data_IF_201442753913
#
_entry.id   IF_201442753913
#
_cell.length_a   1.000
_cell.length_b   1.000
_cell.length_c   1.000
_cell.angle_alpha   90.00
_cell.angle_beta   90.00
_cell.angle_gamma   90.00
#
_symmetry.space_group_name_H-M   'P 1'
#
loop_
_entity.id
_entity.type
_entity.pdbx_description
1 polymer ?
#
# COMPACT_ATOMS: atom_id res chain seq x y z
N UNK A 1 10.34 14.92 -14.23
CA UNK A 1 10.52 16.79 -14.06
C UNK A 1 11.17 16.96 -12.83
N UNK A 2 12.31 16.86 -12.43
CA UNK A 2 12.62 17.19 -11.01
C UNK A 2 12.37 19.17 -10.66
N UNK A 3 12.74 19.91 -11.37
CA UNK A 3 12.67 21.07 -11.41
C UNK A 3 10.84 21.78 -11.36
N UNK A 4 10.15 20.70 -11.71
CA UNK A 4 8.75 20.95 -11.85
C UNK A 4 8.47 20.54 -10.29
N UNK A 5 8.80 19.36 -9.88
CA UNK A 5 8.83 19.06 -8.54
C UNK A 5 9.15 19.98 -7.47
N UNK A 6 10.31 20.40 -7.85
CA UNK A 6 10.94 21.11 -6.55
C UNK A 6 10.15 23.11 -6.72
N UNK A 7 9.48 23.19 -7.63
CA UNK A 7 8.87 24.55 -8.28
C UNK A 7 7.09 23.91 -7.50
N UNK A 8 6.81 22.94 -7.17
CA UNK A 8 5.63 22.31 -6.76
C UNK A 8 5.81 22.08 -5.57
N UNK A 9 6.77 21.63 -4.68
CA UNK A 9 7.12 21.66 -3.35
C UNK A 9 7.06 23.62 -2.67
N UNK A 10 8.06 24.02 -3.60
CA UNK A 10 8.01 25.76 -3.36
C UNK A 10 6.59 26.31 -2.93
N UNK A 11 5.79 26.13 -3.54
CA UNK A 11 4.52 26.46 -4.12
C UNK A 11 3.59 25.49 -2.79
N UNK A 12 3.73 24.52 -2.28
CA UNK A 12 3.03 23.95 -1.51
C UNK A 12 3.49 24.29 0.08
N UNK A 13 4.82 24.81 0.13
CA UNK A 13 5.33 24.85 1.68
C UNK A 13 5.49 26.56 1.60
N UNK A 14 5.06 26.83 0.94
CA UNK A 14 5.51 28.90 0.52
C UNK A 14 7.15 29.18 0.86
N UNK A 15 7.83 28.27 0.97
CA UNK A 15 9.31 28.53 1.07
C UNK A 15 9.76 27.94 -0.18
N UNK A 16 11.12 28.54 -0.61
CA UNK A 16 12.15 27.91 -1.69
C UNK A 16 12.73 26.51 -1.35
N UNK A 17 12.51 25.56 -2.20
CA UNK A 17 13.24 24.11 -2.11
C UNK A 17 14.43 24.66 -2.30
N UNK A 18 15.67 24.49 -2.42
CA UNK A 18 16.86 24.96 -2.32
C UNK A 18 17.67 23.41 -3.30
N UNK A 19 17.39 22.16 -3.16
CA UNK A 19 17.93 21.40 -3.17
C UNK A 19 16.94 20.14 -3.48
N UNK A 20 17.06 19.05 -4.59
CA UNK A 20 16.35 18.21 -4.36
C UNK A 20 17.55 16.64 -4.47
N UNK A 21 17.58 15.52 -3.51
CA UNK A 21 18.56 14.73 -3.04
C UNK A 21 17.47 13.12 -2.91
N UNK A 22 18.37 12.98 -4.49
CA UNK A 22 17.66 11.17 -4.19
C UNK A 22 18.20 9.82 -2.93
N UNK A 23 17.18 10.13 -2.27
CA UNK A 23 17.17 9.04 -1.25
C UNK A 23 17.08 7.67 -1.48
N UNK A 24 16.39 6.76 -1.91
CA UNK A 24 16.57 5.60 -2.17
C UNK A 24 15.84 5.43 -3.31
N UNK A 25 15.95 4.39 -4.23
CA UNK A 25 14.87 3.82 -5.49
C UNK A 25 14.14 2.32 -4.84
N UNK A 26 12.54 2.58 -4.31
CA UNK A 26 12.14 1.25 -4.25
C UNK A 26 11.31 0.49 -5.13
N UNK A 27 11.16 -0.09 -5.89
CA UNK A 27 10.52 -0.84 -6.76
C UNK A 27 9.42 -0.52 -7.67
N UNK A 28 8.86 0.54 -6.88
CA UNK A 28 7.47 1.29 -7.67
C UNK A 28 7.79 2.62 -7.41
N UNK A 29 8.66 3.49 -6.81
CA UNK A 29 8.81 4.60 -7.11
C UNK A 29 10.47 5.24 -6.56
N UNK A 30 10.63 6.30 -7.12
CA UNK A 30 11.82 6.91 -6.63
C UNK A 30 11.56 8.51 -6.13
N UNK A 31 12.23 7.66 -4.50
CA UNK A 31 11.86 9.20 -3.37
C UNK A 31 12.91 9.80 -3.40
N UNK A 32 12.82 11.51 -3.33
CA UNK A 32 13.68 12.12 -3.13
C UNK A 32 13.34 12.95 -2.07
N UNK A 33 14.61 13.39 -1.36
CA UNK A 33 14.10 14.36 -0.42
C UNK A 33 14.50 15.90 -0.77
N UNK A 34 13.45 16.76 -0.58
CA UNK A 34 13.27 18.29 -0.79
C UNK A 34 13.93 18.79 0.26
N UNK A 35 14.99 19.99 -0.01
CA UNK A 35 15.51 20.82 1.07
C UNK A 35 15.12 22.02 1.15
N UNK A 36 14.43 22.26 2.10
CA UNK A 36 13.45 23.80 1.80
C UNK A 36 14.57 24.79 2.43
N UNK A 37 14.35 26.33 1.86
CA UNK A 37 15.36 27.25 2.43
C UNK A 37 15.03 27.37 4.13
N UNK A 38 14.47 27.14 4.40
CA UNK A 38 14.47 27.61 6.37
C UNK A 38 14.69 26.06 6.90
N UNK A 39 15.62 25.21 6.03
CA UNK A 39 16.08 24.12 6.98
C UNK A 39 15.36 22.77 7.03
N UNK A 40 13.63 23.51 6.61
CA UNK A 40 13.49 21.85 6.90
C UNK A 40 13.89 20.67 5.56
N UNK A 41 13.19 19.83 5.95
CA UNK A 41 13.52 18.95 4.83
C UNK A 41 11.98 17.68 4.92
N UNK A 42 11.80 17.57 3.47
CA UNK A 42 10.23 16.67 3.08
C UNK A 42 10.76 15.74 2.15
N UNK A 43 9.61 14.68 1.85
CA UNK A 43 9.70 13.39 0.83
C UNK A 43 9.12 14.70 -0.23
N UNK A 44 9.68 14.38 -1.39
CA UNK A 44 8.64 13.91 -2.62
C UNK A 44 8.68 12.88 -3.74
N UNK A 45 7.93 11.89 -3.87
CA UNK A 45 7.80 10.45 -3.60
C UNK A 45 7.12 10.43 -5.23
N UNK A 46 7.46 10.27 -6.33
CA UNK A 46 7.40 10.03 -7.67
C UNK A 46 7.08 8.61 -8.11
N UNK A 47 5.90 7.96 -8.13
CA UNK A 47 5.65 7.19 -8.41
C UNK A 47 6.04 6.77 -10.15
N UNK A 48 6.38 5.46 -10.61
CA UNK A 48 7.16 4.58 -11.91
C UNK A 48 5.64 4.15 -12.49
N UNK A 49 5.40 4.79 -13.48
CA UNK A 49 4.17 4.61 -14.08
C UNK A 49 3.73 3.69 -14.80
N UNK A 50 2.90 2.39 -13.84
CA UNK A 50 2.49 1.23 -14.66
C UNK A 50 1.09 1.53 -13.93
N UNK A 51 0.42 2.65 -14.68
CA UNK A 51 -1.22 2.09 -14.39
C UNK A 51 -1.88 2.71 -12.59
N UNK A 52 -3.31 2.74 -12.70
CA UNK A 52 -3.84 3.51 -13.21
C UNK A 52 -3.78 4.64 -11.42
N UNK A 53 -3.94 5.61 -11.95
CA UNK A 53 -4.29 7.42 -10.56
C UNK A 53 -4.77 7.24 -9.48
N UNK A 54 -5.44 5.85 -9.47
CA UNK A 54 -6.58 5.08 -7.90
C UNK A 54 -4.85 4.62 -7.47
N UNK A 55 -4.13 4.02 -7.21
CA UNK A 55 -2.60 4.02 -6.31
C UNK A 55 -2.68 5.39 -5.44
N UNK A 56 -2.14 5.93 -6.39
CA UNK A 56 -1.85 7.34 -5.46
C UNK A 56 -3.09 7.70 -4.33
N UNK A 57 -4.13 7.73 -4.96
CA UNK A 57 -4.80 8.51 -4.33
C UNK A 57 -5.98 7.58 -3.39
N UNK A 58 -5.40 5.88 -3.18
CA UNK A 58 -5.75 5.17 -2.21
C UNK A 58 -4.98 5.43 -0.90
N UNK A 59 -3.25 5.34 -1.47
CA UNK A 59 -2.10 5.44 -0.78
C UNK A 59 -2.30 6.92 0.52
N UNK A 60 -3.23 7.83 -0.43
CA UNK A 60 -2.58 8.95 0.30
C UNK A 60 -3.95 8.93 1.37
N UNK A 61 -4.96 8.23 0.78
CA UNK A 61 -6.37 8.50 1.78
C UNK A 61 -6.35 7.68 2.93
N UNK A 62 -5.58 5.93 2.64
CA UNK A 62 -4.79 5.27 3.79
C UNK A 62 -4.27 5.80 4.55
N UNK A 63 -3.49 7.13 4.15
CA UNK A 63 -2.41 7.05 4.97
C UNK A 63 -2.98 8.32 6.13
N UNK A 64 -3.66 9.08 5.35
CA UNK A 64 -4.87 10.33 6.33
C UNK A 64 -5.59 9.39 7.15
N UNK A 65 -6.37 7.99 6.71
CA UNK A 65 -7.40 7.37 7.64
C UNK A 65 -6.48 6.48 9.26
N UNK A 66 -5.56 6.01 8.66
CA UNK A 66 -4.74 6.12 9.89
C UNK A 66 -4.27 7.45 10.78
N UNK A 67 -3.92 7.67 10.21
CA UNK A 67 -3.29 9.43 10.77
C UNK A 67 -4.56 10.04 11.75
N UNK A 68 -6.15 10.13 11.66
CA UNK A 68 -7.30 10.06 12.22
C UNK A 68 -7.69 8.97 13.20
N UNK A 69 -6.96 8.25 13.06
CA UNK A 69 -7.94 6.82 13.61
C UNK A 69 -7.26 6.51 14.37
N UNK A 70 -5.54 6.58 14.67
CA UNK A 70 -5.02 5.69 15.73
C UNK A 70 -3.96 6.64 16.16
N UNK A 71 -2.77 6.70 16.81
CA UNK A 71 -1.48 6.43 17.34
C UNK A 71 -0.26 5.80 15.80
N UNK A 72 -0.41 5.36 15.17
CA UNK A 72 0.68 4.86 14.59
C UNK A 72 1.43 5.73 13.58
N UNK A 73 2.46 6.25 13.65
CA UNK A 73 3.46 6.73 12.92
C UNK A 73 3.18 6.98 11.48
N UNK A 74 2.25 7.34 10.83
CA UNK A 74 2.98 7.59 9.23
C UNK A 74 3.12 9.20 8.69
N UNK A 75 3.58 9.15 7.47
CA UNK A 75 3.64 10.18 7.07
C UNK A 75 2.54 11.26 6.84
N UNK A 76 2.47 12.41 7.27
CA UNK A 76 1.39 13.71 7.03
C UNK A 76 1.82 13.85 5.35
N UNK A 77 0.89 13.56 4.32
CA UNK A 77 1.30 14.06 3.63
C UNK A 77 0.11 15.68 3.17
N UNK A 78 1.13 16.57 2.88
CA UNK A 78 1.21 17.73 2.54
C UNK A 78 -0.07 18.36 1.09
N UNK A 79 0.33 17.82 -0.02
CA UNK A 79 0.09 17.55 -1.16
C UNK A 79 0.24 16.39 -1.82
N UNK A 80 -0.58 16.13 -3.09
CA UNK A 80 -0.08 15.00 -4.23
C UNK A 80 -1.05 15.27 -4.96
N UNK A 81 -0.78 15.00 -6.64
CA UNK A 81 -1.49 14.99 -7.30
C UNK A 81 -1.74 13.21 -8.52
N UNK A 82 -2.46 12.84 -8.49
CA UNK A 82 -2.55 11.63 -9.20
C UNK A 82 -2.68 11.71 -10.89
N UNK A 83 -2.69 12.81 -11.34
CA UNK A 83 -2.82 12.90 -12.61
C UNK A 83 -1.17 13.10 -13.65
N UNK A 84 -1.19 12.38 -14.80
CA UNK A 84 0.09 12.49 -15.33
C UNK A 84 0.34 13.77 -15.89
N UNK A 85 -1.25 14.49 -16.29
CA UNK A 85 -1.32 16.07 -16.91
C UNK A 85 -1.12 17.03 -15.75
N UNK A 86 0.47 16.95 -15.43
CA UNK A 86 0.58 17.91 -14.26
C UNK A 86 1.93 18.40 -14.95
N UNK A 87 3.00 19.39 -14.55
CA UNK A 87 4.23 19.60 -14.79
C UNK A 87 5.52 18.95 -14.60
N UNK A 88 5.37 17.63 -13.34
CA UNK A 88 6.18 16.68 -13.12
C UNK A 88 5.63 15.69 -14.28
N UNK A 89 5.43 15.51 -14.84
CA UNK A 89 5.07 14.40 -16.01
C UNK A 89 4.51 12.89 -15.06
N UNK A 90 4.41 12.39 -13.96
CA UNK A 90 4.09 11.41 -13.24
C UNK A 90 3.07 12.12 -12.09
N UNK A 91 2.56 10.83 -11.34
CA UNK A 91 1.95 10.96 -10.35
C UNK A 91 2.82 11.07 -9.02
N UNK A 92 2.69 11.98 -8.19
CA UNK A 92 3.74 12.38 -7.05
C UNK A 92 3.06 12.81 -5.75
N UNK A 93 3.32 12.49 -4.61
CA UNK A 93 2.72 12.43 -3.20
C UNK A 93 4.27 13.76 -2.55
N UNK A 94 3.88 14.48 -1.96
CA UNK A 94 5.20 15.42 -1.37
C UNK A 94 4.34 15.29 0.36
N UNK A 95 5.07 15.09 1.21
CA UNK A 95 4.80 13.90 2.50
C UNK A 95 6.17 14.34 3.33
N UNK A 96 5.60 14.30 4.70
CA UNK A 96 6.48 14.61 6.07
C UNK A 96 7.75 13.78 5.79
N UNK A 97 9.31 14.44 5.83
CA UNK A 97 9.74 13.41 6.27
C UNK A 97 10.47 12.36 7.50
N UNK A 98 9.89 11.37 8.13
CA UNK A 98 10.02 10.72 9.35
C UNK A 98 11.62 10.61 9.56
N UNK A 99 12.00 10.85 10.79
CA UNK A 99 13.25 10.26 10.80
C UNK A 99 13.41 9.31 11.56
N UNK A 100 14.68 8.41 10.79
CA UNK A 100 14.84 6.84 11.28
C UNK A 100 15.95 6.31 10.10
N UNK A 101 16.05 4.98 10.47
CA UNK A 101 16.87 4.20 9.44
C UNK A 101 15.76 2.55 9.64
N UNK A 102 15.96 1.86 8.48
CA UNK A 102 14.66 0.81 8.24
C UNK A 102 14.90 -0.26 9.46
N UNK A 103 14.27 -0.47 9.66
CA UNK A 103 14.34 -1.88 11.26
C UNK A 103 15.23 -3.24 10.20
N UNK A 104 14.66 -3.46 8.68
CA UNK A 104 15.30 -4.31 8.31
C UNK A 104 16.87 -4.00 8.49
N UNK A 105 17.59 -2.73 8.48
CA UNK A 105 18.92 -2.21 8.05
C UNK A 105 20.34 -2.95 9.32
N UNK A 106 19.40 -2.84 10.57
CA UNK A 106 19.72 -2.98 11.61
C UNK A 106 19.49 -3.94 12.39
N UNK A 107 18.68 -5.24 11.72
CA UNK A 107 17.48 -5.96 12.38
C UNK A 107 18.58 -7.80 12.93
N UNK A 108 19.42 -7.81 11.92
CA UNK A 108 20.71 -8.62 12.06
C UNK A 108 21.70 -8.08 13.57
N UNK A 109 21.76 -7.20 13.18
CA UNK A 109 22.54 -6.35 15.16
C UNK A 109 22.35 -6.21 15.91
N UNK A 110 20.79 -6.51 16.15
CA UNK A 110 20.01 -6.22 17.62
C UNK A 110 20.20 -6.98 18.41
N UNK A 111 20.31 -6.61 19.65
CA UNK A 111 20.43 -8.04 20.51
C UNK A 111 18.92 -8.56 20.84
N UNK A 112 18.91 -9.78 21.31
CA UNK A 112 17.50 -10.23 21.90
C UNK A 112 16.19 -9.43 22.33
N UNK A 113 17.18 -8.41 23.36
CA UNK A 113 16.67 -7.88 24.05
C UNK A 113 15.68 -6.77 23.36
N UNK A 114 16.60 -6.02 22.26
CA UNK A 114 15.92 -4.90 21.71
C UNK A 114 15.00 -5.54 20.11
N UNK A 115 15.39 -6.95 20.00
CA UNK A 115 14.94 -7.40 18.95
C UNK A 115 12.72 -8.01 19.71
N UNK A 116 12.94 -8.12 21.26
CA UNK A 116 12.19 -8.37 21.94
C UNK A 116 11.12 -7.31 22.09
N UNK A 117 12.02 -5.83 21.98
CA UNK A 117 11.23 -4.73 22.31
C UNK A 117 10.36 -3.70 21.34
N UNK A 118 11.20 -4.36 19.79
CA UNK A 118 10.46 -3.64 18.67
C UNK A 118 9.74 -4.85 17.99
N UNK A 119 9.61 -5.87 18.53
CA UNK A 119 8.42 -6.88 17.91
C UNK A 119 7.26 -6.66 19.30
N UNK A 120 7.50 -6.76 20.48
CA UNK A 120 6.01 -5.44 21.07
C UNK A 120 5.02 -4.80 20.19
N UNK A 121 5.92 -3.38 19.80
CA UNK A 121 5.79 -2.41 19.73
C UNK A 121 5.24 -2.68 18.02
N UNK A 122 5.68 -3.44 17.13
CA UNK A 122 4.71 -3.89 15.82
C UNK A 122 3.66 -4.70 15.95
N UNK A 123 3.75 -5.77 17.28
CA UNK A 123 2.42 -6.27 17.34
C UNK A 123 1.19 -4.86 18.42
N UNK A 124 1.69 -4.36 18.64
CA UNK A 124 0.94 -3.11 19.52
C UNK A 124 0.20 -2.46 17.82
N UNK A 125 1.15 -1.96 16.96
CA UNK A 125 0.27 -1.83 15.48
C UNK A 125 -0.40 -2.25 15.03
N UNK A 126 0.05 -3.65 14.63
CA UNK A 126 -0.70 -4.94 13.80
C UNK A 126 -1.80 -4.34 14.45
N UNK A 127 -2.50 -4.61 15.75
CA UNK A 127 -3.24 -4.46 16.95
C UNK A 127 -4.22 -3.44 16.47
N UNK A 128 -3.69 -2.02 16.86
CA UNK A 128 -4.31 -1.34 16.23
C UNK A 128 -4.77 -0.58 14.74
N UNK A 129 -4.17 -1.17 13.60
CA UNK A 129 -4.43 -1.59 12.49
C UNK A 129 -5.95 -2.41 12.36
N UNK A 130 -6.11 -3.44 13.02
CA UNK A 130 -7.20 -4.36 13.58
C UNK A 130 -8.37 -4.25 13.97
N UNK A 131 -8.16 -3.23 14.34
CA UNK A 131 -9.07 -2.21 14.97
C UNK A 131 -10.10 -1.08 14.00
N UNK A 132 -9.61 -1.53 13.41
CA UNK A 132 -10.07 -0.64 11.97
C UNK A 132 -10.56 -1.73 11.32
N UNK A 133 -12.53 -1.73 11.46
CA UNK A 133 -13.06 -2.35 10.72
C UNK A 133 -13.96 -2.14 9.43
N UNK A 134 -13.88 -2.58 8.73
CA UNK A 134 -14.92 -2.45 6.99
C UNK A 134 -16.10 -3.53 7.28
N UNK A 135 -17.51 -2.82 6.29
CA UNK A 135 -18.17 -3.89 5.55
C UNK A 135 -18.25 -4.02 4.19
N UNK A 136 -17.29 -3.87 3.96
CA UNK A 136 -16.67 -4.26 2.48
C UNK A 136 -14.67 -4.54 2.30
N UNK A 137 -14.68 -5.25 1.55
CA UNK A 137 -13.24 -5.65 0.92
C UNK A 137 -12.76 -4.74 -0.27
N UNK A 138 -12.04 -3.89 0.02
CA UNK A 138 -11.01 -3.06 -1.46
C UNK A 138 -10.35 -2.00 -0.59
N UNK A 139 -9.56 -1.04 -1.51
CA UNK A 139 -8.74 0.10 -1.09
C UNK A 139 -10.10 0.80 -0.46
N UNK A 140 -9.16 1.81 0.13
CA UNK A 140 -9.71 3.22 0.72
C UNK A 140 -9.46 4.30 -0.32
N UNK A 141 -10.19 5.49 -0.17
CA UNK A 141 -10.28 6.72 -1.17
C UNK A 141 -11.29 7.64 -0.16
N UNK A 142 -10.67 8.60 -0.43
CA UNK A 142 -11.65 10.09 -0.30
C UNK A 142 -13.11 10.00 -1.31
N UNK A 143 -14.07 10.21 -0.33
CA UNK A 143 -15.45 10.27 -1.13
C UNK A 143 -16.05 11.74 -1.27
N UNK A 144 -14.64 12.71 -2.23
CA UNK A 144 -15.46 13.31 -2.37
C UNK A 144 -15.90 14.62 -1.56
N UNK A 145 -16.21 14.65 -0.33
CA UNK A 145 -17.23 15.04 0.60
C UNK A 145 -16.40 15.35 1.72
N UNK A 146 -15.50 16.49 2.38
CA UNK A 146 -15.04 16.50 3.67
C UNK A 146 -14.99 15.86 4.13
N UNK A 147 -13.24 15.11 3.86
CA UNK A 147 -12.59 14.54 4.39
C UNK A 147 -13.53 13.01 5.07
N UNK A 148 -14.11 12.39 4.40
CA UNK A 148 -14.95 11.33 4.23
C UNK A 148 -14.15 9.85 3.62
N UNK A 149 -14.14 9.09 3.87
CA UNK A 149 -13.49 8.05 3.01
C UNK A 149 -14.46 6.57 2.20
N UNK A 150 -14.50 6.30 1.24
CA UNK A 150 -15.38 5.03 1.12
C UNK A 150 -14.56 3.73 0.64
N UNK A 151 -14.70 2.82 0.78
CA UNK A 151 -14.73 1.77 0.42
C UNK A 151 -14.66 1.32 -1.29
N UNK A 152 -13.72 1.61 -2.40
CA UNK A 152 -13.91 1.22 -3.68
C UNK A 152 -13.03 0.16 -4.02
N UNK A 153 -12.30 -0.15 -5.46
CA UNK A 153 -11.79 -1.53 -5.95
C UNK A 153 -10.69 -1.88 -5.15
N UNK A 154 -10.27 -2.89 -5.34
CA UNK A 154 -9.26 -3.49 -4.28
C UNK A 154 -7.96 -3.24 -6.13
N UNK A 155 -7.14 -2.45 -4.96
CA UNK A 155 -5.87 -2.07 -5.79
C UNK A 155 -4.64 -3.10 -5.66
N UNK A 156 -4.73 -3.75 -6.03
CA UNK A 156 -3.79 -5.03 -5.96
C UNK A 156 -2.77 -5.34 -7.48
N UNK A 157 -1.31 -5.65 -7.63
CA UNK A 157 -0.79 -6.07 -8.71
C UNK A 157 -1.85 -6.96 -9.61
N UNK A 158 -2.47 -8.08 -8.95
CA UNK A 158 -3.35 -9.10 -9.35
C UNK A 158 -4.53 -7.93 -10.15
N UNK A 159 -4.72 -7.04 -10.34
CA UNK A 159 -6.32 -6.65 -10.82
C UNK A 159 -5.18 -5.52 -11.53
N UNK A 160 -4.36 -4.88 -11.75
CA UNK A 160 -3.81 -4.09 -12.74
C UNK A 160 -2.37 -4.23 -13.41
N UNK A 161 -1.69 -5.52 -13.00
CA UNK A 161 -0.38 -5.63 -14.11
C UNK A 161 -0.59 -6.17 -15.23
N UNK A 162 0.07 -5.69 -16.31
CA UNK A 162 0.59 -6.42 -17.99
C UNK A 162 -1.19 -5.72 -18.37
N UNK A 163 -2.04 -6.91 -19.36
CA UNK A 163 -3.28 -6.38 -19.71
C UNK A 163 -4.20 -6.78 -19.16
N UNK A 164 -3.88 -6.56 -17.67
CA UNK A 164 -4.82 -7.15 -16.77
C UNK A 164 -5.65 -5.54 -16.79
N UNK A 165 -5.24 -4.69 -16.85
CA UNK A 165 -6.14 -3.24 -16.75
C UNK A 165 -6.87 -3.19 -17.84
N UNK A 166 -6.55 -3.49 -18.77
CA UNK A 166 -7.28 -3.18 -20.49
C UNK A 166 -8.67 -3.90 -20.10
N UNK A 167 -9.20 -4.83 -19.09
CA UNK A 167 -9.77 -5.85 -19.35
C UNK A 167 -11.00 -5.12 -18.95
N UNK A 168 -12.22 -4.67 -19.61
CA UNK A 168 -12.71 -3.86 -18.76
C UNK A 168 -14.37 -5.17 -18.12
N UNK A 169 -14.25 -5.99 -18.11
CA UNK A 169 -15.02 -7.35 -17.14
C UNK A 169 -14.37 -7.51 -16.03
N UNK A 170 -13.33 -7.16 -15.50
CA UNK A 170 -12.55 -7.31 -14.56
C UNK A 170 -13.37 -6.66 -13.05
N UNK A 171 -13.74 -7.67 -12.49
CA UNK A 171 -14.48 -7.76 -10.85
C UNK A 171 -13.46 -7.62 -10.15
N UNK A 172 -13.29 -5.93 -9.80
CA UNK A 172 -12.54 -5.21 -9.03
C UNK A 172 -12.77 -5.19 -7.62
N UNK A 173 -14.01 -5.09 -6.92
CA UNK A 173 -15.05 -4.65 -5.83
C UNK A 173 -15.31 -3.46 -6.03
N UNK A 174 -15.93 -2.85 -4.97
CA UNK A 174 -15.63 -3.54 -3.75
C UNK A 174 -16.25 -4.76 -3.42
N UNK A 175 -15.95 -5.87 -2.42
CA UNK A 175 -16.69 -6.85 -2.61
C UNK A 175 -17.53 -6.86 -1.09
N UNK A 176 -18.80 -7.84 -1.03
CA UNK A 176 -19.39 -7.20 0.51
C UNK A 176 -18.66 -8.54 1.16
N UNK A 177 -18.59 -9.69 0.84
CA UNK A 177 -17.70 -11.05 1.25
C UNK A 177 -16.07 -11.58 0.70
N UNK A 178 -15.80 -12.47 1.54
CA UNK A 178 -14.41 -13.06 1.28
C UNK A 178 -14.93 -13.54 0.17
N UNK A 179 -15.87 -14.88 0.33
CA UNK A 179 -16.77 -16.12 -0.81
C UNK A 179 -16.35 -14.80 -2.25
N UNK A 180 -17.03 -14.12 -2.62
CA UNK A 180 -17.35 -12.76 -3.37
C UNK A 180 -15.64 -12.59 -3.89
N UNK A 181 -15.08 -11.73 -3.40
CA UNK A 181 -13.51 -11.42 -3.43
C UNK A 181 -12.49 -12.52 -3.68
N UNK A 182 -13.08 -13.86 -3.50
CA UNK A 182 -11.59 -14.68 -3.68
C UNK A 182 -12.27 -15.68 -4.88
N UNK A 183 -13.85 -15.42 -5.69
CA UNK A 183 -14.32 -15.84 -6.58
C UNK A 183 -13.69 -15.13 -7.71
N UNK A 184 -13.86 -13.76 -7.69
CA UNK A 184 -13.33 -12.76 -7.86
C UNK A 184 -11.65 -12.22 -8.74
N UNK A 185 -10.85 -13.08 -7.82
CA UNK A 185 -9.66 -13.34 -8.22
C UNK A 185 -9.59 -14.51 -9.14
N UNK A 186 -10.15 -15.30 -8.77
CA UNK A 186 -9.41 -16.94 -9.53
C UNK A 186 -10.42 -16.32 -10.73
N UNK A 187 -11.73 -16.02 -11.00
CA UNK A 187 -12.07 -16.01 -12.26
C UNK A 187 -11.21 -14.80 -13.13
N UNK A 188 -10.58 -13.88 -12.19
CA UNK A 188 -9.90 -12.85 -13.13
C UNK A 188 -8.74 -13.52 -13.57
N UNK A 189 -7.86 -14.30 -12.43
CA UNK A 189 -6.92 -15.31 -13.07
C UNK A 189 -6.62 -16.44 -14.52
N UNK A 190 -8.06 -16.61 -14.42
CA UNK A 190 -8.69 -17.50 -15.60
C UNK A 190 -8.79 -16.69 -16.57
N UNK A 191 -9.50 -15.46 -16.65
CA UNK A 191 -9.72 -15.21 -17.54
C UNK A 191 -8.14 -14.52 -18.45
N UNK A 192 -7.43 -13.85 -17.47
CA UNK A 192 -5.96 -13.47 -18.11
C UNK A 192 -5.61 -14.75 -18.47
N UNK A 193 -5.06 -15.72 -17.64
CA UNK A 193 -4.68 -16.82 -18.49
C UNK A 193 -5.29 -17.32 -19.98
N UNK A 194 -6.47 -17.36 -20.41
CA UNK A 194 -7.13 -17.54 -21.56
C UNK A 194 -7.19 -16.79 -22.74
N UNK A 195 -7.21 -15.10 -22.18
CA UNK A 195 -7.16 -14.49 -23.22
C UNK A 195 -5.92 -13.90 -23.92
N UNK A 196 -4.83 -13.88 -23.06
CA UNK A 196 -3.16 -12.93 -23.30
C UNK A 196 -2.48 -14.36 -23.63
N UNK A 197 -1.38 -13.78 -24.34
CA UNK A 197 -0.42 -14.02 -24.84
C UNK A 197 0.53 -14.93 -23.23
N UNK A 198 -0.30 -16.10 -22.94
CA UNK A 198 0.31 -16.80 -21.68
C UNK A 198 1.29 -18.08 -22.17
N UNK A 199 2.34 -18.10 -21.50
CA UNK A 199 2.93 -19.15 -21.24
C UNK A 199 2.22 -20.78 -20.53
N UNK A 200 2.66 -21.86 -21.61
CA UNK A 200 1.77 -23.05 -21.52
C UNK A 200 2.04 -23.65 -19.71
N UNK A 201 2.95 -22.83 -19.02
CA UNK A 201 3.20 -23.03 -17.60
C UNK A 201 1.94 -22.80 -17.15
N UNK A 202 1.32 -20.89 -17.73
CA UNK A 202 0.09 -20.42 -16.87
C UNK A 202 -0.84 -20.91 -17.16
N UNK A 203 -0.92 -21.67 -18.67
CA UNK A 203 -2.06 -22.37 -19.13
C UNK A 203 -2.50 -23.11 -18.51
N UNK A 204 -1.34 -24.53 -18.22
CA UNK A 204 -2.01 -25.24 -17.32
C UNK A 204 -2.27 -24.97 -15.87
N UNK A 205 -2.48 -24.33 -15.39
CA UNK A 205 -3.41 -23.43 -13.94
C UNK A 205 -4.61 -23.62 -14.15
N UNK A 206 -4.93 -23.60 -15.27
CA UNK A 206 -6.21 -23.20 -15.86
C UNK A 206 -7.01 -24.21 -15.00
N UNK A 207 -6.79 -25.92 -15.28
CA UNK A 207 -7.89 -26.48 -14.31
C UNK A 207 -7.68 -26.59 -12.86
N UNK A 208 -6.55 -26.02 -12.52
CA UNK A 208 -6.64 -26.13 -11.03
C UNK A 208 -7.36 -25.16 -10.24
N UNK A 209 -7.32 -23.57 -10.99
CA UNK A 209 -8.30 -22.78 -10.57
C UNK A 209 -9.98 -22.90 -10.60
N UNK A 210 -10.21 -23.67 -11.65
CA UNK A 210 -11.52 -24.50 -11.89
C UNK A 210 -11.50 -24.99 -10.76
N UNK A 211 -10.95 -26.26 -10.44
CA UNK A 211 -10.89 -26.80 -8.91
C UNK A 211 -10.93 -26.25 -7.54
N UNK A 212 -10.01 -25.09 -7.66
CA UNK A 212 -10.13 -24.20 -6.56
C UNK A 212 -11.59 -23.41 -6.40
N UNK A 213 -12.30 -22.61 -7.58
CA UNK A 213 -13.21 -22.03 -7.71
C UNK A 213 -14.06 -23.25 -7.29
N UNK A 214 -14.75 -24.22 -7.49
CA UNK A 214 -15.47 -25.11 -7.30
C UNK A 214 -15.41 -25.64 -5.45
N UNK A 215 -14.28 -25.30 -5.02
CA UNK A 215 -14.18 -25.54 -3.61
C UNK A 215 -14.60 -23.99 -2.66
N UNK A 216 -14.42 -23.02 -3.40
CA UNK A 216 -14.45 -21.63 -2.49
C UNK A 216 -16.21 -21.17 -1.78
N UNK A 217 -17.15 -22.17 -2.59
CA UNK A 217 -18.47 -22.00 -1.80
C UNK A 217 -18.67 -23.17 -0.33
N UNK A 218 -17.66 -24.26 -0.49
CA UNK A 218 -17.27 -25.42 0.35
C UNK A 218 -16.88 -24.54 1.91
N UNK A 219 -15.82 -23.82 1.55
CA UNK A 219 -15.05 -22.99 2.65
C UNK A 219 -15.55 -21.97 3.18
N UNK A 220 -16.00 -21.19 2.28
CA UNK A 220 -15.92 -19.65 2.72
C UNK A 220 -17.86 -19.36 2.09
N UNK A 221 -18.61 -19.62 3.63
CA UNK A 221 -19.77 -19.26 3.93
C UNK A 221 -20.17 -17.58 3.53
N UNK A 222 -21.31 -17.03 3.03
CA UNK A 222 -22.04 -15.51 3.92
C UNK A 222 -22.58 -16.17 4.77
N UNK A 223 -22.33 -16.35 6.15
CA UNK A 223 -22.59 -16.13 6.96
C UNK A 223 -22.70 -14.77 7.88
N UNK A 224 -22.71 -13.97 7.37
CA UNK A 224 -22.25 -12.90 8.22
C UNK A 224 -21.31 -12.78 8.74
N UNK A 225 -20.12 -13.41 8.86
CA UNK A 225 -18.99 -13.98 9.87
C UNK A 225 -18.17 -12.85 9.34
N UNK A 226 -17.76 -12.51 8.42
CA UNK A 226 -16.64 -11.96 7.52
C UNK A 226 -16.58 -10.85 8.62
N UNK A 227 -15.49 -10.36 8.54
CA UNK A 227 -14.39 -9.10 9.56
C UNK A 227 -13.41 -8.55 8.48
N UNK A 228 -13.45 -7.78 8.06
CA UNK A 228 -12.60 -6.59 6.94
C UNK A 228 -11.96 -5.76 7.81
N UNK A 229 -10.49 -5.47 8.03
CA UNK A 229 -9.21 -4.93 8.54
C UNK A 229 -8.67 -4.04 7.90
N UNK A 230 -8.12 -2.95 8.13
CA UNK A 230 -6.84 -2.63 7.73
C UNK A 230 -5.92 -3.29 7.62
N UNK A 231 -5.61 -3.23 6.17
CA UNK A 231 -3.74 -4.11 6.08
C UNK A 231 -3.03 -3.93 5.35
N UNK A 232 -1.93 -3.54 5.50
CA UNK A 232 -0.84 -2.89 4.52
C UNK A 232 -0.26 -3.79 3.45
N UNK A 233 -1.10 -5.03 3.63
CA UNK A 233 -0.11 -5.92 2.30
C UNK A 233 1.13 -6.28 2.63
N UNK A 234 1.97 -5.53 2.67
CA UNK A 234 3.59 -5.45 2.31
C UNK A 234 3.42 -5.31 3.74
N UNK A 235 3.49 -5.88 4.66
CA UNK A 235 4.42 -5.27 6.27
C UNK A 235 5.13 -5.71 7.06
N UNK A 236 6.49 -4.92 5.72
CA UNK A 236 8.00 -5.97 6.70
C UNK A 236 8.57 -4.64 7.13
N UNK A 237 9.87 -5.25 7.12
CA UNK A 237 10.80 -4.49 8.28
C UNK A 237 11.56 -3.43 7.81
N UNK A 238 11.78 -3.67 6.23
CA UNK A 238 11.57 -2.43 5.65
C UNK A 238 10.98 -1.20 5.56
N UNK A 239 9.74 -1.39 5.66
CA UNK A 239 8.53 -0.48 5.42
C UNK A 239 8.18 0.07 7.21
N UNK A 240 9.50 -0.23 8.21
CA UNK A 240 9.00 0.15 9.54
C UNK A 240 10.91 1.21 9.53
N UNK A 241 10.33 2.47 10.26
CA UNK A 241 11.12 3.52 10.59
C UNK A 241 11.75 3.28 11.89
N UNK A 242 12.89 2.94 12.36
CA UNK A 242 13.10 3.35 13.78
C UNK A 242 14.16 4.46 14.06
N UNK A 243 14.17 4.70 15.27
CA UNK A 243 15.33 5.62 15.89
C UNK A 243 14.81 5.55 17.42
N UNK A 244 16.51 5.69 18.28
CA UNK A 244 16.37 5.62 19.42
C UNK A 244 15.48 4.41 19.94
N UNK A 245 15.34 3.40 19.80
CA UNK A 245 14.63 2.14 20.67
C UNK A 245 13.23 2.67 19.81
N UNK A 246 12.52 3.60 19.64
CA UNK A 246 11.42 4.15 18.84
C UNK A 246 11.21 3.45 17.96
N UNK A 247 9.87 3.39 17.35
CA UNK A 247 9.21 3.26 15.93
C UNK A 247 8.50 4.15 15.50
N UNK A 248 9.33 5.49 14.53
CA UNK A 248 9.41 6.32 13.80
C UNK A 248 8.69 6.67 12.89
N UNK A 249 8.07 5.63 12.33
CA UNK A 249 7.15 5.56 10.96
C UNK A 249 6.77 4.25 10.50
N UNK A 250 5.49 4.22 9.85
CA UNK A 250 5.30 3.10 9.14
C UNK A 250 4.69 3.69 7.34
N UNK A 251 5.87 3.30 6.74
CA UNK A 251 5.98 3.55 5.28
C UNK A 251 4.77 2.51 4.32
N UNK A 252 5.16 2.99 3.28
CA UNK A 252 4.75 2.23 1.89
C UNK A 252 3.50 1.81 1.90
N UNK A 253 2.47 2.21 2.10
CA UNK A 253 0.76 2.11 2.15
C UNK A 253 0.05 1.73 1.36
N UNK A 254 1.08 1.53 -0.30
CA UNK A 254 0.18 1.13 -1.46
C UNK A 254 -0.12 -0.12 -1.34
N UNK A 255 -1.34 -0.09 -2.15
CA UNK A 255 -2.38 -1.40 -2.60
C UNK A 255 -3.13 -1.74 -1.20
N UNK A 256 -2.62 -0.96 -0.11
CA UNK A 256 -3.60 -1.06 1.68
C UNK A 256 -4.68 -0.68 0.78
N UNK A 257 -5.32 -1.51 1.84
CA UNK A 257 -7.32 -1.32 2.07
C UNK A 257 -7.65 -2.48 3.22
N UNK A 258 -9.26 -2.41 2.88
CA UNK A 258 -9.77 -3.43 4.02
C UNK A 258 -9.93 -4.95 3.44
N UNK A 259 -9.48 -5.86 4.15
CA UNK A 259 -9.48 -7.42 3.67
C UNK A 259 -9.74 -8.20 5.00
N UNK A 260 -10.42 -9.71 4.43
CA UNK A 260 -9.84 -10.25 5.04
C UNK A 260 -9.51 -10.76 6.45
N UNK A 261 -9.86 -11.23 7.60
CA UNK A 261 -8.59 -10.96 9.05
C UNK A 261 -7.69 -12.13 8.60
N UNK A 262 -8.07 -12.83 7.93
CA UNK A 262 -7.96 -14.05 7.88
C UNK A 262 -6.32 -13.93 6.63
N UNK A 263 -6.32 -12.90 5.79
CA UNK A 263 -5.00 -12.07 5.40
C UNK A 263 -4.08 -12.40 5.90
N UNK A 264 -4.15 -11.70 7.29
CA UNK A 264 -3.10 -11.50 8.22
C UNK A 264 -2.65 -12.41 9.01
N UNK A 265 -3.25 -13.78 8.36
CA UNK A 265 -2.48 -15.02 9.57
C UNK A 265 -1.82 -15.98 8.87
N UNK A 266 -0.62 -14.04 8.65
CA UNK A 266 0.60 -14.56 7.91
C UNK A 266 2.07 -14.31 9.16
N UNK A 267 2.63 -15.31 9.31
CA UNK A 267 3.84 -14.70 10.09
C UNK A 267 4.43 -13.94 9.33
N UNK A 268 4.71 -12.66 10.43
CA UNK A 268 5.90 -11.61 9.68
C UNK A 268 7.04 -11.99 8.91
N UNK A 269 7.19 -12.35 8.00
CA UNK A 269 7.93 -12.46 6.61
C UNK A 269 9.51 -12.95 7.43
N UNK A 270 9.64 -11.82 8.26
CA UNK A 270 11.67 -11.60 8.41
C UNK A 270 11.68 -12.63 10.12
N UNK A 271 10.67 -13.05 10.47
CA UNK A 271 11.00 -14.06 11.46
C UNK A 271 11.11 -15.48 11.26
N UNK A 272 10.97 -15.53 9.93
CA UNK A 272 11.54 -16.65 9.20
C UNK A 272 13.00 -16.21 8.86
N UNK A 273 13.95 -17.26 8.42
CA UNK A 273 15.11 -17.25 8.32
C UNK A 273 15.64 -17.31 6.61
N UNK A 274 14.72 -16.52 6.22
CA UNK A 274 14.93 -16.50 4.60
C UNK A 274 15.11 -15.24 4.12
N UNK A 275 16.12 -15.07 3.55
CA UNK A 275 16.42 -13.21 2.48
C UNK A 275 15.23 -13.34 1.68
#
# INVERSE_FOLDING_TARGET
NLDALKKSASNVFQVQCTSIQEFNEGGFHKVYILKMEDGKEYIGRLAISVNPQWKTESEVAVMEYIRLNTHIPVPKVYYWNSSINNPVGTEYILMEYLPGIRLCDIWSNLNIKKKKLFLLKIIDIQLALKKLTFSKIGSIFFDGKNDQFKIGQVIESIFFTGERETLPTMERGPFKTTKEYILAVIRNHMHYYSKFKSTKKQKCLIPKYEELYQLVPKYFQDDGNDTFVLTHIDFHTSNILVKNDEITGVIDWECSGAFPVECLCTYPVWITNNP
#
